data_IF_609276524775
#
_entry.id   IF_609276524775
#
_cell.length_a   1.000
_cell.length_b   1.000
_cell.length_c   1.000
_cell.angle_alpha   90.00
_cell.angle_beta   90.00
_cell.angle_gamma   90.00
#
_symmetry.space_group_name_H-M   'P 1'
#
loop_
_entity.id
_entity.type
_entity.pdbx_description
1 polymer ?
#
# COMPACT_ATOMS: atom_id res chain seq x y z
N UNK A 1 -4.98 -30.60 -2.53
CA UNK A 1 -4.13 -29.55 -2.14
C UNK A 1 -5.55 -28.16 -3.36
N UNK A 2 -6.32 -28.19 -3.76
CA UNK A 2 -6.97 -27.54 -4.65
C UNK A 2 -8.12 -26.99 -3.58
N UNK A 3 -8.60 -27.69 -3.00
CA UNK A 3 -9.58 -27.32 -1.78
C UNK A 3 -8.92 -26.89 -0.83
N UNK A 4 -7.19 -26.78 -0.13
CA UNK A 4 -7.17 -26.02 0.55
C UNK A 4 -6.89 -24.90 -0.09
N UNK A 5 -6.29 -24.87 -1.37
CA UNK A 5 -6.13 -23.05 -1.81
C UNK A 5 -7.54 -22.31 -1.87
N UNK A 6 -8.93 -22.94 -2.17
CA UNK A 6 -10.07 -22.22 -2.16
C UNK A 6 -10.60 -21.58 -0.65
N UNK A 7 -10.12 -22.54 0.25
CA UNK A 7 -10.67 -22.46 1.67
C UNK A 7 -9.69 -21.12 2.14
N UNK A 8 -7.88 -21.06 1.63
CA UNK A 8 -7.14 -19.93 1.92
C UNK A 8 -7.83 -19.07 1.41
N UNK A 9 -8.06 -19.03 0.14
CA UNK A 9 -8.60 -18.27 -0.48
C UNK A 9 -9.91 -17.33 0.77
N UNK A 10 -10.95 -18.15 0.04
CA UNK A 10 -12.27 -17.67 0.85
C UNK A 10 -12.07 -17.35 2.37
N UNK A 11 -11.00 -17.81 3.18
CA UNK A 11 -11.00 -17.33 4.29
C UNK A 11 -10.07 -15.85 4.47
N UNK A 12 -9.24 -15.88 3.56
CA UNK A 12 -8.38 -14.26 3.57
C UNK A 12 -9.32 -13.21 2.61
N UNK A 13 -9.73 -13.58 1.90
CA UNK A 13 -10.81 -12.51 0.87
C UNK A 13 -12.09 -12.11 1.27
N UNK A 14 -12.96 -13.38 1.13
CA UNK A 14 -14.46 -12.78 1.58
C UNK A 14 -14.51 -12.41 3.47
N UNK A 15 -13.43 -13.08 4.26
CA UNK A 15 -13.48 -12.71 5.57
C UNK A 15 -12.92 -11.59 5.73
N UNK A 16 -11.86 -10.91 5.41
CA UNK A 16 -10.92 -9.90 5.33
C UNK A 16 -11.81 -8.29 4.42
N UNK A 17 -12.70 -8.64 3.24
CA UNK A 17 -13.68 -7.51 3.47
C UNK A 17 -14.80 -7.57 4.03
N UNK A 18 -14.87 -8.62 5.28
CA UNK A 18 -16.32 -8.47 5.59
C UNK A 18 -16.21 -8.66 6.89
N UNK A 19 -15.07 -8.81 7.90
CA UNK A 19 -14.45 -8.45 9.19
C UNK A 19 -14.19 -6.56 9.79
N UNK A 20 -15.18 -6.86 10.76
CA UNK A 20 -14.89 -5.61 11.57
C UNK A 20 -13.38 -5.34 12.63
N UNK A 21 -12.44 -6.39 12.23
CA UNK A 21 -11.42 -6.05 12.79
C UNK A 21 -10.35 -5.51 12.04
N UNK A 22 -10.49 -4.89 10.84
CA UNK A 22 -9.07 -4.74 10.39
C UNK A 22 -9.49 -3.05 9.78
N UNK A 23 -9.16 -1.86 10.48
CA UNK A 23 -9.52 -0.51 10.21
C UNK A 23 -9.68 -0.03 8.59
N UNK A 24 -10.09 0.86 8.44
CA UNK A 24 -10.84 1.30 7.47
C UNK A 24 -9.74 1.24 5.91
N UNK A 25 -8.94 2.28 6.18
CA UNK A 25 -7.18 2.36 5.57
C UNK A 25 -6.77 1.32 5.31
N UNK A 26 -6.47 0.20 5.97
CA UNK A 26 -6.12 -0.85 5.24
C UNK A 26 -6.76 -2.19 4.73
N UNK A 27 -7.91 -1.72 4.72
CA UNK A 27 -9.04 -2.61 3.78
C UNK A 27 -8.89 -1.35 2.86
N UNK A 28 -9.26 -0.52 2.51
CA UNK A 28 -8.93 -0.10 1.00
C UNK A 28 -7.52 0.44 0.37
N UNK A 29 -6.20 -0.28 1.02
CA UNK A 29 -5.26 -1.02 0.54
C UNK A 29 -5.54 -2.10 -0.04
N UNK A 30 -6.08 -3.14 0.86
CA UNK A 30 -6.22 -4.34 0.62
C UNK A 30 -7.20 -4.86 -0.67
N UNK A 31 -8.56 -3.64 -0.96
CA UNK A 31 -9.16 -3.36 -1.85
C UNK A 31 -8.17 -3.26 -3.24
N UNK A 32 -7.37 -2.46 -3.06
CA UNK A 32 -6.48 -1.65 -3.83
C UNK A 32 -5.23 -2.75 -4.73
N UNK A 33 -5.12 -3.34 -3.60
CA UNK A 33 -4.06 -5.15 -4.06
C UNK A 33 -4.56 -5.58 -5.07
N UNK A 34 -6.21 -5.90 -4.29
CA UNK A 34 -7.45 -6.74 -5.61
C UNK A 34 -7.52 -6.71 -6.81
N UNK A 35 -7.95 -5.06 -7.25
CA UNK A 35 -7.59 -4.24 -8.62
C UNK A 35 -6.51 -4.48 -9.39
N UNK A 36 -5.10 -4.80 -8.97
CA UNK A 36 -3.81 -4.83 -9.21
C UNK A 36 -4.27 -6.32 -9.83
N UNK A 37 -4.40 -7.47 -9.01
CA UNK A 37 -4.39 -9.14 -9.04
C UNK A 37 -5.16 -8.93 -10.64
N UNK A 38 -6.53 -8.15 -10.53
CA UNK A 38 -7.56 -8.44 -11.69
C UNK A 38 -6.84 -7.48 -13.05
N UNK A 39 -6.13 -6.59 -12.76
CA UNK A 39 -5.25 -5.94 -13.65
C UNK A 39 -4.50 -7.24 -14.84
N UNK A 40 -3.75 -7.66 -13.86
CA UNK A 40 -2.58 -8.36 -14.30
C UNK A 40 -3.60 -10.11 -14.92
N UNK A 41 -4.55 -10.29 -14.16
CA UNK A 41 -4.94 -11.58 -14.97
C UNK A 41 -6.27 -11.28 -16.22
N UNK A 42 -6.58 -9.99 -16.09
CA UNK A 42 -7.08 -9.88 -17.49
C UNK A 42 -6.41 -9.46 -18.44
N UNK A 43 -5.14 -8.78 -18.01
CA UNK A 43 -3.99 -8.43 -18.83
C UNK A 43 -3.49 -10.09 -19.44
N UNK A 44 -3.22 -11.71 -18.44
CA UNK A 44 -2.75 -12.10 -19.06
C UNK A 44 -4.15 -12.99 -19.56
N UNK A 45 -5.28 -13.29 -19.46
CA UNK A 45 -6.01 -13.75 -20.58
C UNK A 45 -6.57 -13.23 -21.69
N UNK A 46 -6.17 -11.97 -21.98
CA UNK A 46 -6.45 -11.05 -23.20
C UNK A 46 -5.66 -11.88 -23.86
N UNK A 47 -4.10 -11.47 -23.64
CA UNK A 47 -2.59 -12.06 -24.37
C UNK A 47 -2.89 -13.42 -24.56
N UNK A 48 -3.14 -14.56 -23.43
CA UNK A 48 -3.30 -15.47 -23.58
C UNK A 48 -4.51 -16.33 -24.99
N UNK A 49 -5.37 -15.24 -24.85
CA UNK A 49 -6.26 -15.67 -25.99
C UNK A 49 -5.63 -15.41 -27.29
N UNK A 50 -5.02 -13.93 -27.33
CA UNK A 50 -5.01 -13.80 -28.40
C UNK A 50 -3.27 -14.47 -29.54
N UNK A 51 -2.38 -15.30 -28.19
CA UNK A 51 -1.44 -15.84 -28.39
C UNK A 51 -2.06 -17.30 -29.22
N UNK A 52 -2.81 -17.47 -28.64
CA UNK A 52 -3.86 -18.81 -28.57
C UNK A 52 -4.40 -18.65 -29.78
N UNK A 53 -4.76 -17.67 -30.92
CA UNK A 53 -5.97 -17.60 -31.58
C UNK A 53 -5.05 -17.15 -33.36
N UNK A 54 -4.23 -16.48 -33.29
CA UNK A 54 -3.15 -15.94 -34.69
C UNK A 54 -1.86 -15.37 -34.10
N UNK A 55 -0.50 -15.34 -35.47
CA UNK A 55 0.27 -14.84 -35.64
C UNK A 55 -0.22 -13.47 -35.34
N UNK A 56 -0.73 -12.22 -34.66
CA UNK A 56 -1.24 -11.04 -35.42
C UNK A 56 0.07 -10.20 -34.26
N UNK A 57 0.50 -9.66 -35.56
CA UNK A 57 1.17 -8.18 -35.15
C UNK A 57 0.86 -7.00 -34.44
N UNK A 58 0.83 -6.93 -32.54
CA UNK A 58 0.97 -6.17 -31.85
C UNK A 58 -0.50 -6.11 -31.17
N UNK A 59 -0.62 -7.29 -29.95
CA UNK A 59 -1.95 -7.72 -29.34
C UNK A 59 -2.20 -6.12 -28.50
N UNK A 60 -1.30 -5.30 -28.25
CA UNK A 60 -1.29 -3.93 -27.32
C UNK A 60 -2.05 -2.97 -27.61
N UNK A 61 -2.45 -2.65 -28.92
CA UNK A 61 -3.00 -2.21 -29.72
C UNK A 61 -4.30 -2.11 -29.84
N UNK A 62 -5.33 -3.00 -29.00
CA UNK A 62 -6.61 -3.96 -28.93
C UNK A 62 -7.57 -3.08 -28.18
N UNK A 63 -8.83 -2.89 -28.35
CA UNK A 63 -9.66 -1.99 -27.76
C UNK A 63 -9.67 -2.77 -26.31
N UNK A 64 -9.43 -3.57 -26.64
CA UNK A 64 -10.02 -4.75 -24.93
C UNK A 64 -8.75 -4.65 -23.46
N UNK A 65 -7.50 -3.79 -24.19
CA UNK A 65 -6.49 -3.53 -23.37
C UNK A 65 -7.01 -2.09 -22.30
N UNK A 66 -8.15 -1.48 -22.83
CA UNK A 66 -8.79 -0.55 -21.72
C UNK A 66 -9.31 -0.56 -20.81
N UNK A 67 -9.54 -2.10 -20.72
CA UNK A 67 -10.35 -2.19 -19.14
C UNK A 67 -9.25 -2.57 -18.14
N UNK A 68 -8.36 -3.73 -18.77
CA UNK A 68 -6.92 -3.35 -17.62
C UNK A 68 -6.42 -2.06 -16.97
N UNK A 69 -6.41 -1.68 -18.22
CA UNK A 69 -5.83 -0.53 -18.69
C UNK A 69 -6.55 1.01 -16.77
N UNK A 70 -7.99 0.37 -16.91
CA UNK A 70 -8.92 1.28 -15.99
C UNK A 70 -8.99 1.12 -14.81
N UNK A 71 -8.98 -0.48 -14.51
CA UNK A 71 -8.74 -1.15 -13.29
C UNK A 71 -7.20 -1.11 -12.83
N UNK A 72 -6.18 -0.50 -13.62
CA UNK A 72 -5.06 -0.04 -13.09
C UNK A 72 -4.62 1.23 -12.64
N UNK A 73 -5.71 2.15 -13.35
CA UNK A 73 -5.96 3.67 -12.99
C UNK A 73 -6.66 3.54 -11.36
N UNK A 74 -7.51 2.94 -11.27
CA UNK A 74 -8.42 2.52 -9.69
C UNK A 74 -7.45 2.32 -8.36
N UNK A 75 -6.20 1.24 -9.15
CA UNK A 75 -5.69 0.73 -8.10
C UNK A 75 -4.58 1.68 -7.47
N UNK A 76 -4.09 3.00 -8.94
CA UNK A 76 -3.20 3.48 -8.13
C UNK A 76 -4.00 4.71 -7.82
N UNK A 77 -5.05 5.36 -7.71
CA UNK A 77 -6.41 6.14 -7.25
C UNK A 77 -6.32 5.66 -6.05
N UNK A 78 -6.07 4.17 -5.54
CA UNK A 78 -6.51 3.83 -4.41
C UNK A 78 -5.06 3.75 -3.41
N UNK A 79 -4.39 3.07 -3.67
CA UNK A 79 -3.33 2.41 -2.87
C UNK A 79 -2.12 3.77 -2.66
N UNK A 80 -2.23 4.69 -4.03
CA UNK A 80 -0.91 5.48 -3.69
C UNK A 80 -1.83 6.66 -1.97
N UNK A 81 -2.80 6.94 -2.23
CA UNK A 81 -2.76 8.24 -1.03
C UNK A 81 -3.11 7.36 0.52
N UNK A 82 -3.64 6.32 0.31
CA UNK A 82 -3.85 5.48 1.41
C UNK A 82 -3.10 4.97 1.98
N UNK A 83 -1.80 4.60 1.14
CA UNK A 83 -0.79 4.52 2.21
C UNK A 83 0.09 4.98 2.29
N UNK A 84 0.32 6.60 1.24
CA UNK A 84 0.65 8.03 1.93
C UNK A 84 -0.41 7.96 3.68
N UNK A 85 -1.00 8.38 3.80
CA UNK A 85 -2.12 8.66 4.60
C UNK A 85 -1.66 7.90 5.83
N UNK A 86 -2.01 6.86 5.37
CA UNK A 86 -0.93 5.63 6.86
C UNK A 86 -0.39 6.03 7.24
N UNK A 87 0.54 6.15 6.43
CA UNK A 87 2.35 5.84 6.83
C UNK A 87 2.36 7.04 7.56
N UNK A 88 1.80 8.71 6.75
CA UNK A 88 1.81 9.57 7.96
C UNK A 88 1.07 9.29 8.75
N UNK A 89 -0.01 8.86 9.49
CA UNK A 89 -0.99 8.41 10.49
C UNK A 89 -0.06 8.20 11.79
N UNK A 90 0.55 6.63 11.46
CA UNK A 90 1.42 5.97 12.26
C UNK A 90 2.71 6.31 12.20
N UNK A 91 3.24 7.54 11.34
CA UNK A 91 4.73 7.90 11.90
C UNK A 91 4.62 9.12 12.50
N UNK A 92 5.81 8.70 13.81
CA UNK A 92 6.06 9.74 14.78
C UNK A 92 6.70 10.91 14.23
N UNK A 93 6.21 12.02 15.54
CA UNK A 93 6.03 13.43 14.59
C UNK A 93 7.60 13.80 14.04
N UNK A 94 9.07 13.62 15.67
CA UNK A 94 10.34 14.15 14.59
C UNK A 94 10.28 12.99 13.51
N UNK A 95 9.83 12.12 13.51
CA UNK A 95 10.69 11.02 12.20
C UNK A 95 9.09 11.11 10.92
N UNK A 96 8.66 11.72 10.44
CA UNK A 96 7.32 11.52 9.24
C UNK A 96 7.98 11.88 8.58
N UNK A 97 9.43 12.58 7.93
CA UNK A 97 9.78 12.97 7.23
C UNK A 97 10.56 11.54 6.50
N UNK A 98 11.16 11.17 7.57
CA UNK A 98 12.22 9.79 7.58
C UNK A 98 10.85 8.60 6.67
N UNK A 99 9.95 8.90 7.28
CA UNK A 99 9.14 7.25 7.21
C UNK A 99 8.56 8.00 5.87
N UNK A 100 8.25 8.77 5.13
CA UNK A 100 7.69 9.26 3.92
C UNK A 100 8.75 9.53 2.94
N UNK A 101 10.32 9.21 3.30
CA UNK A 101 11.44 8.74 2.29
C UNK A 101 11.29 7.35 2.31
N UNK A 102 11.26 6.61 2.86
CA UNK A 102 10.98 4.91 2.93
C UNK A 102 9.72 4.75 2.19
N UNK A 103 8.83 5.88 2.15
CA UNK A 103 8.00 5.25 1.36
C UNK A 103 8.16 5.29 -0.34
N UNK A 104 8.90 6.87 -0.45
CA UNK A 104 9.04 7.10 -1.70
C UNK A 104 9.93 5.86 -2.42
N UNK A 105 11.13 5.58 -1.82
CA UNK A 105 12.17 4.85 -1.90
C UNK A 105 11.64 3.09 -1.52
N UNK A 106 10.53 3.22 -1.11
CA UNK A 106 9.70 1.65 -1.26
C UNK A 106 9.23 1.42 -2.85
N UNK A 107 8.30 2.74 -3.07
CA UNK A 107 8.35 2.74 -4.54
C UNK A 107 9.02 2.27 -6.13
N UNK A 108 10.74 3.19 -5.94
CA UNK A 108 11.39 3.21 -6.25
C UNK A 108 12.11 1.85 -6.94
N UNK A 109 12.17 1.07 -5.32
CA UNK A 109 12.74 -0.60 -5.64
C UNK A 109 11.91 -0.97 -5.90
N UNK A 110 10.09 -1.14 -5.65
CA UNK A 110 9.14 -1.85 -6.40
C UNK A 110 9.22 -1.42 -8.17
N UNK A 111 9.38 -0.21 -8.74
CA UNK A 111 9.95 0.20 -9.96
C UNK A 111 11.29 -0.68 -10.69
N UNK A 112 11.99 -0.88 -10.19
CA UNK A 112 13.36 -1.69 -10.41
C UNK A 112 13.00 -2.86 -10.47
N UNK A 113 12.56 -3.70 -9.41
CA UNK A 113 12.32 -5.04 -9.10
C UNK A 113 11.28 -5.38 -10.83
N UNK A 114 10.18 -4.50 -10.81
CA UNK A 114 9.36 -4.67 -12.05
C UNK A 114 10.22 -4.86 -13.09
N UNK A 115 10.90 -4.04 -13.45
CA UNK A 115 12.16 -3.42 -14.63
C UNK A 115 12.92 -5.22 -14.62
N UNK A 116 13.42 -5.20 -13.83
CA UNK A 116 14.48 -6.56 -13.45
C UNK A 116 13.68 -7.55 -13.87
N UNK A 117 12.43 -8.21 -13.47
CA UNK A 117 11.82 -9.31 -13.79
C UNK A 117 11.48 -9.59 -15.18
N UNK A 118 11.70 -8.35 -16.50
CA UNK A 118 11.23 -8.40 -17.36
C UNK A 118 12.82 -9.36 -18.37
N UNK A 119 13.88 -9.09 -17.81
CA UNK A 119 14.55 -10.06 -18.50
C UNK A 119 14.81 -11.12 -18.33
N UNK A 120 14.39 -11.82 -17.14
CA UNK A 120 13.83 -13.32 -17.11
C UNK A 120 12.91 -14.43 -18.11
N UNK A 121 12.50 -13.40 -18.95
CA UNK A 121 11.41 -13.71 -19.76
C UNK A 121 11.72 -13.54 -21.03
N UNK A 122 13.24 -12.87 -21.52
CA UNK A 122 13.92 -12.39 -22.76
C UNK A 122 12.88 -11.44 -23.29
N UNK A 123 12.52 -10.55 -22.90
CA UNK A 123 11.77 -9.45 -23.28
C UNK A 123 12.87 -7.88 -22.94
N UNK A 124 13.37 -7.55 -24.28
CA UNK A 124 14.56 -6.67 -24.41
C UNK A 124 13.46 -5.50 -24.90
N UNK A 125 12.55 -5.39 -25.32
CA UNK A 125 11.52 -3.95 -25.08
C UNK A 125 11.35 -3.55 -23.75
N UNK A 126 11.66 -1.82 -23.96
CA UNK A 126 11.01 -1.44 -22.01
C UNK A 126 9.68 -1.88 -21.69
N UNK A 127 8.62 -1.01 -22.91
CA UNK A 127 7.70 -0.94 -22.23
C UNK A 127 6.73 -2.28 -22.18
N UNK A 128 6.94 -2.97 -23.07
CA UNK A 128 6.06 -4.28 -23.56
C UNK A 128 6.54 -5.10 -23.82
N UNK A 129 6.29 -6.71 -23.00
CA UNK A 129 6.21 -7.73 -22.93
C UNK A 129 5.28 -8.75 -23.56
N UNK A 130 5.32 -9.26 -24.72
CA UNK A 130 4.40 -9.91 -25.43
C UNK A 130 4.20 -11.63 -24.61
N UNK A 131 5.17 -12.07 -24.13
CA UNK A 131 5.32 -13.63 -23.44
C UNK A 131 3.81 -13.47 -21.78
N UNK A 132 2.91 -14.26 -22.14
CA UNK A 132 1.75 -14.47 -21.54
C UNK A 132 2.33 -15.09 -19.84
N UNK A 133 3.59 -16.21 -19.79
CA UNK A 133 3.95 -16.32 -18.83
C UNK A 133 4.42 -15.18 -18.23
N UNK A 134 4.70 -14.06 -18.30
CA UNK A 134 5.23 -12.83 -17.85
C UNK A 134 3.99 -12.30 -16.86
N UNK A 135 3.13 -12.06 -17.48
CA UNK A 135 1.95 -11.73 -16.66
C UNK A 135 1.60 -12.58 -15.15
N UNK A 136 0.99 -14.06 -15.87
CA UNK A 136 0.86 -14.70 -14.64
C UNK A 136 2.21 -14.79 -13.35
N UNK A 137 3.58 -14.97 -14.06
CA UNK A 137 4.08 -14.66 -12.54
C UNK A 137 4.21 -13.85 -11.89
N UNK A 138 3.89 -12.53 -12.55
CA UNK A 138 3.37 -10.78 -11.65
C UNK A 138 2.30 -11.47 -10.82
N UNK A 139 1.39 -11.73 -11.37
CA UNK A 139 -0.15 -11.79 -10.69
C UNK A 139 0.12 -12.81 -9.58
N UNK A 140 0.72 -13.85 -9.86
CA UNK A 140 1.64 -14.84 -8.74
C UNK A 140 2.48 -14.27 -7.16
N UNK A 141 3.25 -13.18 -7.85
CA UNK A 141 3.95 -12.49 -7.16
C UNK A 141 3.10 -11.48 -5.89
N UNK A 142 2.09 -11.04 -6.92
CA UNK A 142 1.28 -10.03 -6.08
C UNK A 142 0.50 -10.54 -5.08
N UNK A 143 -0.08 -11.59 -5.50
CA UNK A 143 -0.82 -12.56 -4.51
C UNK A 143 -0.48 -13.03 -3.57
N UNK A 144 0.63 -13.54 -3.38
CA UNK A 144 1.76 -13.75 -2.52
C UNK A 144 1.71 -12.47 -1.87
N UNK A 145 2.08 -11.45 -2.02
CA UNK A 145 2.39 -9.77 -1.80
C UNK A 145 1.09 -9.72 -0.80
N UNK A 146 0.13 -9.89 -1.13
CA UNK A 146 -1.39 -9.75 -0.67
C UNK A 146 -1.60 -10.48 0.68
N UNK A 147 -1.01 -12.01 0.17
CA UNK A 147 -1.56 -12.66 1.45
C UNK A 147 -0.59 -11.97 2.83
N UNK A 148 1.01 -12.37 2.23
CA UNK A 148 2.12 -11.63 3.22
C UNK A 148 1.44 -10.28 4.09
N UNK A 149 0.89 -9.15 3.10
CA UNK A 149 0.09 -8.02 3.62
C UNK A 149 -1.31 -8.04 4.46
N UNK A 150 -2.27 -9.06 4.01
CA UNK A 150 -3.19 -9.21 5.05
C UNK A 150 -2.97 -10.05 6.10
N UNK A 151 -1.51 -10.77 6.22
CA UNK A 151 -1.46 -11.33 7.81
C UNK A 151 -0.54 -10.15 8.74
N UNK A 152 -0.08 -9.22 8.17
CA UNK A 152 0.74 -8.01 8.65
C UNK A 152 -0.38 -7.44 9.39
N UNK A 153 -1.53 -6.90 8.15
CA UNK A 153 -2.18 -6.16 8.83
C UNK A 153 -3.63 -6.64 9.66
N UNK A 154 -3.45 -8.04 9.75
CA UNK A 154 -4.50 -8.39 10.74
C UNK A 154 -3.65 -8.50 12.58
N UNK A 155 -2.20 -8.92 12.15
CA UNK A 155 -1.51 -8.65 13.61
C UNK A 155 -0.73 -7.05 13.54
N UNK A 156 -1.08 -6.36 12.67
CA UNK A 156 -0.82 -4.93 13.06
C UNK A 156 -2.03 -3.96 14.24
N UNK A 157 -0.98 -3.62 14.72
CA UNK A 157 -1.72 -3.12 16.18
C UNK A 157 -1.45 -1.79 16.07
N UNK A 158 -2.38 -1.17 15.79
CA UNK A 158 -2.70 0.54 15.34
C UNK A 158 -2.04 1.43 16.89
N UNK A 159 -0.94 2.37 16.39
CA UNK A 159 -0.86 3.30 17.56
C UNK A 159 -1.81 4.57 17.58
N UNK A 160 -2.56 4.14 18.75
CA UNK A 160 -3.25 5.12 19.04
C UNK A 160 -2.62 6.32 19.56
N UNK A 161 -2.41 7.76 19.14
CA UNK A 161 -2.30 8.67 19.59
C UNK A 161 -2.81 9.58 20.81
N UNK A 162 -2.30 8.70 21.88
CA UNK A 162 -3.18 9.00 23.51
C UNK A 162 -3.07 10.73 23.60
N UNK A 163 -1.81 10.96 23.51
CA UNK A 163 -1.74 12.41 23.11
C UNK A 163 -0.91 13.30 22.04
N UNK A 164 -1.98 13.69 21.71
CA UNK A 164 -1.08 14.97 20.91
C UNK A 164 -0.83 15.77 21.98
N UNK A 165 0.63 15.49 22.31
CA UNK A 165 1.20 16.89 23.20
C UNK A 165 0.67 17.87 23.32
N UNK A 166 -0.30 18.22 24.08
CA UNK A 166 -1.11 19.41 24.12
C UNK A 166 -0.26 20.88 24.32
N UNK A 167 0.24 21.10 23.32
CA UNK A 167 1.23 22.16 23.22
C UNK A 167 0.73 23.48 24.52
N UNK A 168 -0.62 23.60 23.87
CA UNK A 168 -1.58 24.69 24.81
C UNK A 168 -1.49 23.99 26.25
N UNK A 169 -1.27 22.73 27.06
CA UNK A 169 -1.33 22.13 28.27
C UNK A 169 0.64 22.55 28.65
N UNK A 170 1.30 22.09 28.00
CA UNK A 170 2.86 22.38 27.94
C UNK A 170 3.16 23.63 28.63
N UNK A 171 2.13 24.47 27.68
CA UNK A 171 2.80 25.86 27.44
C UNK A 171 2.02 26.46 28.52
N UNK A 172 0.97 26.67 29.17
CA UNK A 172 0.54 26.70 30.81
C UNK A 172 0.89 26.34 31.68
N UNK A 173 1.30 24.98 31.54
CA UNK A 173 2.43 24.31 32.32
C UNK A 173 3.26 25.27 32.65
N UNK A 174 3.96 25.34 31.47
CA UNK A 174 5.27 26.37 32.07
C UNK A 174 4.95 27.77 32.43
N UNK A 175 3.62 28.49 32.08
CA UNK A 175 3.91 29.90 32.52
C UNK A 175 3.39 29.65 34.14
N UNK A 176 2.63 28.73 34.17
CA UNK A 176 2.46 28.63 35.63
C UNK A 176 3.43 28.62 36.33
N UNK A 177 4.51 27.37 36.26
CA UNK A 177 5.81 27.56 36.91
C UNK A 177 6.42 28.68 37.24
N UNK A 178 6.26 29.65 36.20
CA UNK A 178 7.00 31.13 35.92
C UNK A 178 6.25 31.84 36.80
N UNK A 179 5.16 32.08 37.00
CA UNK A 179 4.32 32.85 37.70
C UNK A 179 4.35 32.45 39.43
N UNK A 180 4.40 31.15 39.55
CA UNK A 180 4.64 30.47 41.15
C UNK A 180 6.22 30.90 41.61
N UNK A 181 7.36 30.86 40.69
CA UNK A 181 8.65 31.10 40.91
C UNK A 181 9.04 32.99 41.09
N UNK A 182 7.56 33.58 40.42
CA UNK A 182 7.83 35.43 40.66
C UNK A 182 6.93 35.58 42.16
N UNK A 183 6.05 35.10 42.67
CA UNK A 183 5.57 34.87 43.78
C UNK A 183 6.21 34.99 44.74
N UNK A 184 7.34 33.71 44.76
CA UNK A 184 8.04 33.32 45.81
C UNK A 184 9.27 33.85 45.93
N UNK A 185 9.47 34.99 44.94
CA UNK A 185 10.66 35.90 44.95
C UNK A 185 10.12 37.20 45.75
N UNK A 186 8.49 37.21 45.19
CA UNK A 186 8.65 38.56 46.06
C UNK A 186 8.11 39.05 47.10
N UNK A 187 7.47 37.28 47.63
CA UNK A 187 7.37 37.25 49.13
C UNK A 187 8.96 37.26 49.49
N UNK A 188 9.56 36.62 49.12
CA UNK A 188 11.31 36.55 49.89
C UNK A 188 11.75 37.84 49.79
N UNK A 189 11.83 38.66 49.07
CA UNK A 189 11.54 40.35 48.78
C UNK A 189 11.02 40.90 50.47
N UNK A 190 9.80 40.55 50.35
CA UNK A 190 9.14 41.35 50.99
C UNK A 190 9.13 40.96 52.64
N UNK A 191 9.96 40.04 52.82
CA UNK A 191 10.51 39.47 54.51
C UNK A 191 11.30 40.41 54.79
#
# INVERSE_FOLDING_TARGET
>A
MSKCLLILFHLLVIKVCCYKYIPGILKLITFGQMFAILTLTSKFSILHFFQSNTEALMPFSSKMMLLPQMFLGFTFAILIPASLEFTIAQSPVHMRGVMVGIWFASLGCGYLFNINIKYLFGCHNEYLCTASYYYLTKSAVVFVILIVFIILARNYKYRIRENEVNVHQIVDDHYHRYMAQEEEYSIQVSS
#
